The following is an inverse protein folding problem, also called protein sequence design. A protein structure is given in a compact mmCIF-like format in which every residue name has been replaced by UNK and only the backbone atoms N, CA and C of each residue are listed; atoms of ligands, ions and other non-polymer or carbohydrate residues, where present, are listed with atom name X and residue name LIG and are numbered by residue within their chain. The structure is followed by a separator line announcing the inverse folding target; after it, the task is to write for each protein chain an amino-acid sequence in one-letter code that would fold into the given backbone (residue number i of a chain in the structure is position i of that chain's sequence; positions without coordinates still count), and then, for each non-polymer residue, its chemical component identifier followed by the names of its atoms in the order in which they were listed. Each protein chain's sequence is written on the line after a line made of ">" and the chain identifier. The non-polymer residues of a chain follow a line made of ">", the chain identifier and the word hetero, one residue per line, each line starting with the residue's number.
data_IF_041741779575
#
_entry.id   IF_041741779575
#
_cell.length_a   1.000
_cell.length_b   1.000
_cell.length_c   1.000
_cell.angle_alpha   90.00
_cell.angle_beta   90.00
_cell.angle_gamma   90.00
#
_symmetry.space_group_name_H-M   'P 1'
#
loop_
_entity.id
_entity.type
_entity.pdbx_description
1 polymer ?
#
# COMPACT_ATOMS: atom_id res chain seq x y z
N UNK A 1 -21.31 5.33 3.49
CA UNK A 1 -19.91 6.56 3.73
C UNK A 1 -18.69 5.89 2.99
N UNK A 2 -17.67 7.04 2.51
CA UNK A 2 -16.65 7.02 1.72
C UNK A 2 -15.61 7.09 3.30
N UNK A 3 -14.43 6.45 3.56
CA UNK A 3 -13.87 6.81 4.62
C UNK A 3 -12.18 6.72 3.98
N UNK A 4 -11.51 7.23 4.43
CA UNK A 4 -10.00 7.09 3.95
C UNK A 4 -9.59 6.77 5.28
N UNK A 5 -8.41 5.90 4.97
CA UNK A 5 -7.58 5.10 5.67
C UNK A 5 -6.19 5.88 5.35
N UNK A 6 -5.26 5.63 6.63
CA UNK A 6 -3.39 5.96 5.97
C UNK A 6 -2.77 5.00 6.44
N UNK A 7 -2.07 4.37 5.77
CA UNK A 7 -0.80 3.23 5.98
C UNK A 7 0.46 4.27 6.97
N UNK A 8 1.22 4.11 7.69
CA UNK A 8 2.15 4.84 8.71
C UNK A 8 3.71 4.67 7.61
N UNK A 9 5.03 5.08 8.13
CA UNK A 9 6.16 5.11 7.70
C UNK A 9 7.01 3.94 7.99
N UNK A 10 7.08 3.15 6.70
CA UNK A 10 8.11 1.75 7.13
C UNK A 10 8.11 0.61 5.49
N UNK A 11 9.24 -0.03 5.58
CA UNK A 11 9.47 -0.63 4.54
C UNK A 11 8.32 -1.66 4.43
N UNK A 12 8.05 -2.25 2.99
CA UNK A 12 6.91 -3.30 3.22
C UNK A 12 7.78 -4.55 2.22
N UNK A 13 7.33 -5.89 2.55
CA UNK A 13 7.94 -6.46 1.59
C UNK A 13 7.21 -6.72 0.06
N UNK A 14 7.73 -6.63 -0.93
CA UNK A 14 7.13 -6.94 -2.08
C UNK A 14 6.01 -8.06 -2.65
N UNK A 15 6.42 -9.00 -2.12
CA UNK A 15 5.65 -10.17 -2.41
C UNK A 15 4.18 -10.04 -1.65
N UNK A 16 4.81 -9.57 -0.20
CA UNK A 16 3.29 -9.56 0.64
C UNK A 16 2.04 -8.58 0.02
N UNK A 17 3.15 -7.57 -0.29
CA UNK A 17 1.87 -6.15 -0.78
C UNK A 17 1.52 -6.81 -1.09
N UNK A 18 1.89 -7.43 -2.59
CA UNK A 18 1.31 -7.79 -3.88
C UNK A 18 0.09 -8.22 -3.58
N UNK A 19 0.54 -9.56 -2.30
CA UNK A 19 -1.04 -10.39 -2.33
C UNK A 19 -2.19 -9.44 -1.75
N UNK A 20 -1.57 -8.33 -0.38
CA UNK A 20 -2.82 -7.88 0.41
C UNK A 20 -3.41 -7.33 -1.10
N UNK A 21 -3.15 -6.35 -2.15
CA UNK A 21 -3.62 -5.43 -3.11
C UNK A 21 -4.51 -6.82 -3.80
N UNK A 22 -4.01 -8.24 -3.82
CA UNK A 22 -4.51 -9.04 -4.60
C UNK A 22 -5.92 -9.32 -3.54
N UNK A 23 -6.00 -9.73 -1.97
CA UNK A 23 -6.78 -9.81 -0.72
C UNK A 23 -8.12 -8.46 -0.77
N UNK A 24 -7.68 -7.49 -1.41
CA UNK A 24 -8.48 -6.25 -1.61
C UNK A 24 -9.68 -6.41 -1.77
N UNK A 25 -11.15 -6.25 -0.62
CA UNK A 25 -12.18 -6.71 -0.89
C UNK A 25 -12.59 -5.26 -2.76
N UNK A 26 -13.50 -5.84 -3.26
CA UNK A 26 -13.88 -4.99 -4.11
C UNK A 26 -14.88 -3.84 -4.18
N UNK A 27 -14.87 -3.31 -2.92
CA UNK A 27 -15.23 -2.09 -1.94
C UNK A 27 -13.84 -1.41 -1.89
N UNK A 28 -12.34 -1.58 -1.91
CA UNK A 28 -11.79 -0.73 -2.03
C UNK A 28 -11.53 -0.46 -3.78
N UNK A 29 -11.53 0.84 -3.87
CA UNK A 29 -12.17 1.38 -5.35
C UNK A 29 -10.56 1.91 -6.01
N UNK A 30 -9.91 2.68 -5.02
CA UNK A 30 -8.63 3.53 -5.08
C UNK A 30 -7.44 3.24 -3.65
N UNK A 31 -6.54 3.11 -4.79
CA UNK A 31 -5.31 3.52 -3.89
C UNK A 31 -4.35 4.18 -4.81
N UNK A 32 -3.77 4.97 -3.66
CA UNK A 32 -3.09 6.13 -4.32
C UNK A 32 -1.71 6.21 -3.23
N UNK A 33 -0.32 6.38 -3.93
CA UNK A 33 0.86 6.82 -2.80
C UNK A 33 2.23 6.23 -3.17
N UNK A 34 3.08 6.08 -2.14
CA UNK A 34 4.30 5.96 -2.58
C UNK A 34 4.49 4.53 -1.76
N UNK A 35 5.00 3.52 -2.01
CA UNK A 35 5.57 2.58 -1.70
C UNK A 35 6.54 1.90 -1.56
N UNK A 36 7.48 2.00 -0.21
CA UNK A 36 8.61 1.94 -0.07
C UNK A 36 9.71 0.36 0.21
N UNK A 37 9.60 -0.39 -0.63
CA UNK A 37 10.01 -1.75 -0.92
C UNK A 37 11.91 -2.06 -0.43
N UNK A 38 12.65 -2.69 -0.30
CA UNK A 38 14.38 -2.94 0.14
C UNK A 38 14.97 -2.22 -0.90
N UNK A 39 14.25 -2.49 -2.29
CA UNK A 39 14.73 -1.89 -3.03
C UNK A 39 14.85 -0.64 -3.67
N UNK A 40 13.69 -0.27 -3.67
CA UNK A 40 13.15 0.64 -4.50
C UNK A 40 11.94 1.08 -3.72
N UNK A 41 11.65 2.49 -3.93
CA UNK A 41 10.46 3.58 -3.88
C UNK A 41 9.23 3.12 -4.77
N UNK A 42 8.48 2.70 -5.39
CA UNK A 42 7.46 2.98 -6.10
C UNK A 42 6.14 3.58 -5.81
N UNK A 43 6.09 4.56 -7.17
CA UNK A 43 4.43 5.44 -6.85
C UNK A 43 3.36 4.47 -7.79
N UNK A 44 2.17 4.48 -6.83
CA UNK A 44 1.27 3.18 -7.03
C UNK A 44 -0.26 4.07 -7.26
N UNK A 45 -0.69 3.82 -8.70
CA UNK A 45 -1.79 4.63 -8.77
C UNK A 45 -2.83 3.16 -8.93
N UNK A 46 -3.78 2.69 -8.65
CA UNK A 46 -4.76 1.96 -7.90
C UNK A 46 -5.77 2.45 -8.84
N UNK A 47 -6.75 1.83 -9.64
CA UNK A 47 -7.91 2.42 -9.87
C UNK A 47 -8.59 1.11 -10.62
N UNK A 48 -9.69 0.74 -9.63
CA UNK A 48 -10.64 0.00 -9.99
C UNK A 48 -10.25 -1.20 -10.76
N UNK A 49 -9.36 -2.29 -10.34
CA UNK A 49 -8.61 -3.14 -11.02
C UNK A 49 -7.60 -2.89 -11.97
N UNK A 50 -7.49 -1.90 -12.31
CA UNK A 50 -6.07 -1.26 -13.04
C UNK A 50 -5.03 -0.55 -12.15
N UNK A 51 -3.40 -1.16 -12.31
CA UNK A 51 -2.35 -0.73 -11.66
C UNK A 51 -1.76 -0.15 -12.67
N UNK A 52 -1.32 0.57 -12.49
CA UNK A 52 0.28 1.53 -12.69
C UNK A 52 1.32 1.08 -11.97
N UNK A 53 2.78 1.13 -12.01
CA UNK A 53 3.64 1.23 -11.22
C UNK A 53 4.89 2.30 -11.66
N UNK A 54 5.47 3.57 -11.22
CA UNK A 54 6.29 4.30 -11.20
C UNK A 54 7.06 4.23 -10.82
N UNK A 55 8.26 3.80 -10.90
CA UNK A 55 9.93 3.39 -10.13
C UNK A 55 10.27 5.36 -9.58
N UNK A 56 10.34 5.17 -8.62
CA UNK A 56 10.59 6.81 -8.11
C UNK A 56 12.23 6.97 -7.29
N UNK A 57 13.09 6.35 -7.88
CA UNK A 57 14.24 5.38 -7.15
C UNK A 57 14.51 5.55 -5.66
N UNK A 58 14.91 6.00 -5.08
CA UNK A 58 15.10 6.05 -3.21
C UNK A 58 14.53 6.81 -2.52
N UNK A 59 13.41 7.46 -3.34
CA UNK A 59 12.67 8.69 -2.20
C UNK A 59 11.82 8.63 -1.24
N UNK A 60 11.60 9.06 -0.15
CA UNK A 60 10.80 9.01 0.80
C UNK A 60 10.20 7.58 1.24
N UNK A 61 9.14 7.78 2.19
CA UNK A 61 8.36 6.87 3.08
C UNK A 61 7.04 6.42 2.02
N UNK A 62 6.74 4.85 2.80
CA UNK A 62 5.45 4.60 2.49
C UNK A 62 4.60 5.17 2.95
N UNK A 63 3.55 5.71 2.21
CA UNK A 63 2.27 6.86 1.96
C UNK A 63 1.69 6.39 1.14
N UNK A 64 0.09 5.78 1.71
CA UNK A 64 -1.00 5.22 0.93
C UNK A 64 -2.51 5.89 1.40
N UNK A 65 -2.83 6.33 0.89
CA UNK A 65 -4.51 6.59 0.58
C UNK A 65 -5.10 5.99 -0.06
N UNK A 66 -6.03 4.94 0.79
CA UNK A 66 -7.02 4.11 0.01
C UNK A 66 -8.43 4.83 0.55
N UNK A 67 -9.42 4.43 -0.48
CA UNK A 67 -10.72 5.12 -1.16
C UNK A 67 -11.60 3.95 -1.13
N UNK A 68 -12.20 4.02 -0.28
CA UNK A 68 -13.21 2.63 -0.09
C UNK A 68 -14.59 2.99 0.68
N UNK A 69 -15.87 2.41 -0.01
CA UNK A 69 -17.25 2.37 0.80
C UNK A 69 -17.21 1.10 1.85
N UNK A 70 -18.12 1.76 2.87
CA UNK A 70 -18.61 0.68 3.76
C UNK A 70 -17.39 -0.58 4.23
N UNK A 71 -16.19 0.00 4.18
CA UNK A 71 -15.08 -0.94 4.98
C UNK A 71 -14.53 -0.42 6.38
N UNK A 72 -14.39 -1.32 7.17
CA UNK A 72 -13.53 -0.81 8.05
C UNK A 72 -11.88 -0.98 7.94
N UNK A 73 -11.80 0.39 8.47
CA UNK A 73 -10.02 0.63 8.03
C UNK A 73 -9.21 -0.18 9.21
N UNK A 74 -9.99 -0.79 10.42
CA UNK A 74 -8.79 -1.88 10.95
C UNK A 74 -8.30 -2.80 10.37
N UNK A 75 -8.95 -4.50 10.43
CA UNK A 75 -8.76 -5.18 9.50
C UNK A 75 -7.99 -4.69 8.13
N UNK A 76 -8.02 -3.84 7.80
CA UNK A 76 -7.53 -3.65 6.16
C UNK A 76 -6.05 -2.66 6.81
N UNK A 77 -5.44 -2.06 7.61
CA UNK A 77 -4.66 -1.70 8.04
C UNK A 77 -3.50 -2.46 8.49
N UNK A 78 -4.12 -3.59 9.72
CA UNK A 78 -3.24 -4.55 10.24
C UNK A 78 -2.84 -5.44 9.37
N UNK A 79 -3.74 -6.07 8.13
CA UNK A 79 -2.88 -6.45 6.90
C UNK A 79 -1.88 -6.11 6.22
N UNK A 80 -2.26 -4.85 6.08
CA UNK A 80 -1.13 -4.40 5.27
C UNK A 80 0.45 -3.76 6.26
N UNK A 81 0.50 -4.19 7.42
CA UNK A 81 1.02 -3.64 8.92
C UNK A 81 1.91 -5.18 9.06
N UNK A 82 1.14 -5.76 8.79
CA UNK A 82 1.79 -7.37 8.90
C UNK A 82 2.74 -7.73 7.46
N UNK A 83 3.02 -6.80 6.63
CA UNK A 83 3.47 -6.66 5.61
C UNK A 83 5.36 -5.82 5.70
N UNK A 84 4.84 -5.57 6.97
CA UNK A 84 6.10 -4.71 7.36
C UNK A 84 7.43 -5.36 7.80
N UNK A 85 8.78 -4.56 6.74
CA UNK A 85 10.11 -5.61 7.08
C UNK A 85 10.84 -4.74 7.17
N UNK A 86 12.46 -5.39 8.25
CA UNK A 86 13.30 -4.11 8.14
C UNK A 86 14.22 -4.23 7.27
N UNK A 87 14.44 -2.97 7.23
CA UNK A 87 16.08 -2.49 6.54
C UNK A 87 17.05 -3.85 6.50
N UNK A 88 17.24 -3.86 5.21
CA UNK A 88 18.55 -4.51 5.13
C UNK A 88 19.69 -3.96 5.90
N UNK A 89 20.57 -4.66 6.37
CA UNK A 89 21.45 -4.20 7.80
C UNK A 89 22.76 -4.05 6.45
N UNK A 90 23.41 -2.54 6.59
CA UNK A 90 24.19 -2.35 5.96
C UNK A 90 25.36 -3.21 5.63
#
# INVERSE_FOLDING_TARGET
>A
MAGAAHAGKGLLGPQCFARFLDSLPFRVFRIKGRVRFPEKTRFRNYVGGQAGWTDLGNAGDTELAFVAWDTDPGPLLERLESCRVRPPLP
#
